data_IF_600948629834
#
_entry.id   IF_600948629834
#
_cell.length_a   1.000
_cell.length_b   1.000
_cell.length_c   1.000
_cell.angle_alpha   90.00
_cell.angle_beta   90.00
_cell.angle_gamma   90.00
#
_symmetry.space_group_name_H-M   'P 1'
#
loop_
_entity.id
_entity.type
_entity.pdbx_description
1 polymer ?
#
# COMPACT_ATOMS: atom_id res chain seq x y z
N UNK A 1 20.68 3.39 -1.89
CA UNK A 1 19.73 4.11 -1.63
C UNK A 1 18.31 4.21 -2.31
N UNK A 2 17.53 4.31 -1.14
CA UNK A 2 15.90 4.14 -0.78
C UNK A 2 15.56 5.18 -1.36
N UNK A 3 14.69 5.00 -2.34
CA UNK A 3 14.10 5.85 -2.91
C UNK A 3 12.96 6.48 -1.89
N UNK A 4 13.26 7.48 -1.50
CA UNK A 4 12.16 8.57 -0.94
C UNK A 4 10.49 8.79 -1.70
N UNK A 5 10.62 8.51 -3.15
CA UNK A 5 9.39 8.99 -3.79
C UNK A 5 8.27 7.60 -3.41
N UNK A 6 8.87 6.34 -2.54
CA UNK A 6 7.82 5.12 -2.75
C UNK A 6 6.71 5.95 -1.30
N UNK A 7 7.61 6.74 -0.71
CA UNK A 7 7.11 6.92 0.85
C UNK A 7 5.97 7.60 0.92
N UNK A 8 6.13 8.88 0.09
CA UNK A 8 4.96 9.74 -0.96
C UNK A 8 4.07 9.44 -1.26
N UNK A 9 4.20 7.76 -1.83
CA UNK A 9 2.54 7.28 -2.53
C UNK A 9 1.91 6.99 -1.35
N UNK A 10 2.35 6.03 -0.60
CA UNK A 10 1.62 5.67 0.75
C UNK A 10 1.15 6.45 2.08
N UNK A 11 1.41 7.96 1.39
CA UNK A 11 1.04 8.44 2.83
C UNK A 11 -0.11 9.47 1.82
N UNK A 12 -0.74 9.45 0.68
CA UNK A 12 -1.48 10.09 0.24
C UNK A 12 -2.82 10.20 1.12
N UNK A 13 -3.38 10.25 2.10
CA UNK A 13 -4.48 10.11 2.88
C UNK A 13 -5.67 11.25 2.72
N UNK A 14 -5.41 12.31 1.22
CA UNK A 14 -6.00 13.17 1.50
C UNK A 14 -6.06 13.98 0.39
N UNK A 15 -6.25 13.14 -0.49
CA UNK A 15 -6.25 13.47 -2.04
C UNK A 15 -7.31 12.41 -2.70
N UNK A 16 -8.63 12.76 -3.15
CA UNK A 16 -9.56 12.42 -3.39
C UNK A 16 -9.09 12.35 -5.28
N UNK A 17 -9.01 11.38 -5.50
CA UNK A 17 -8.58 11.27 -7.48
C UNK A 17 -7.14 10.28 -7.31
N UNK A 18 -6.19 9.81 -6.69
CA UNK A 18 -5.12 8.93 -6.87
C UNK A 18 -5.28 7.91 -6.50
N UNK A 19 -5.94 7.51 -6.22
CA UNK A 19 -5.87 6.05 -5.80
C UNK A 19 -5.08 5.16 -7.10
N UNK A 20 -4.12 4.34 -6.08
CA UNK A 20 -2.94 3.28 -7.08
C UNK A 20 -4.08 2.20 -7.66
N UNK A 21 -3.88 1.29 -8.45
CA UNK A 21 -4.52 0.50 -9.05
C UNK A 21 -4.16 -0.73 -8.26
N UNK A 22 -4.75 -1.84 -7.79
CA UNK A 22 -4.02 -3.04 -7.32
C UNK A 22 -2.74 -3.37 -7.45
N UNK A 23 -3.15 -3.56 -8.74
CA UNK A 23 -1.49 -4.08 -9.86
C UNK A 23 -0.20 -3.07 -9.40
N UNK A 24 -0.55 -1.87 -9.10
CA UNK A 24 0.74 -1.14 -8.37
C UNK A 24 0.62 -1.03 -7.44
N UNK A 25 -0.07 -1.00 -6.68
CA UNK A 25 0.07 -1.13 -4.94
C UNK A 25 1.04 -2.57 -4.80
N UNK A 26 0.99 -4.39 -5.75
CA UNK A 26 0.68 -4.70 -5.04
C UNK A 26 2.36 -5.18 -5.59
N UNK A 27 2.85 -4.54 -7.07
CA UNK A 27 4.36 -4.10 -6.83
C UNK A 27 5.21 -3.36 -6.12
N UNK A 28 4.55 -2.41 -5.03
CA UNK A 28 4.71 -1.75 -3.75
C UNK A 28 5.04 -2.65 -3.04
N UNK A 29 3.99 -2.86 -2.59
CA UNK A 29 3.73 -4.42 -1.56
C UNK A 29 5.45 -5.05 -1.77
N UNK A 30 5.67 -5.55 -2.36
CA UNK A 30 6.62 -6.70 -3.30
C UNK A 30 8.28 -5.78 -3.05
N UNK A 31 8.45 -4.60 -3.57
CA UNK A 31 9.33 -3.85 -3.07
C UNK A 31 9.90 -3.56 -1.89
N UNK A 32 8.78 -3.51 -0.73
CA UNK A 32 8.85 -2.67 0.44
C UNK A 32 9.49 -4.19 1.41
N UNK A 33 8.49 -5.65 0.55
CA UNK A 33 9.09 -6.30 1.42
C UNK A 33 10.64 -6.88 1.28
N UNK A 34 11.16 -6.93 -0.30
CA UNK A 34 12.28 -6.67 -0.52
C UNK A 34 13.18 -6.12 0.23
N UNK A 35 12.66 -4.60 0.40
CA UNK A 35 13.66 -3.81 1.11
C UNK A 35 13.90 -4.11 2.82
N UNK A 36 12.69 -4.98 2.87
CA UNK A 36 12.74 -5.24 4.35
C UNK A 36 14.06 -6.04 4.53
N UNK A 37 13.97 -7.31 4.02
CA UNK A 37 15.08 -8.80 3.85
C UNK A 37 16.26 -8.10 3.56
N UNK A 38 16.34 -6.79 3.19
CA UNK A 38 17.52 -6.23 2.65
C UNK A 38 18.11 -5.44 3.95
N UNK A 39 17.39 -4.56 4.28
CA UNK A 39 17.24 -4.21 6.00
C UNK A 39 17.94 -4.87 7.15
N UNK A 40 17.03 -6.45 6.74
CA UNK A 40 17.76 -7.40 7.87
C UNK A 40 18.92 -8.11 7.46
N UNK A 41 19.43 -8.13 6.34
CA UNK A 41 20.82 -8.52 6.10
C UNK A 41 21.97 -7.50 6.61
N UNK A 42 21.43 -6.33 6.13
CA UNK A 42 22.68 -5.24 6.30
C UNK A 42 22.38 -4.82 7.91
N UNK A 43 21.78 -5.70 8.81
CA UNK A 43 21.61 -5.30 10.26
C UNK A 43 21.38 -3.98 10.46
N UNK A 44 20.55 -3.11 9.91
CA UNK A 44 19.45 -1.96 10.15
C UNK A 44 19.51 -1.79 10.92
N UNK A 45 19.11 -0.38 11.52
CA UNK A 45 19.04 0.22 12.89
C UNK A 45 17.14 -0.76 13.20
N UNK A 46 16.99 -0.71 14.57
CA UNK A 46 15.92 -0.84 14.55
C UNK A 46 14.31 0.17 14.21
N UNK A 47 15.22 1.34 14.31
CA UNK A 47 14.01 2.42 13.57
C UNK A 47 13.86 2.03 11.88
N UNK A 48 15.16 1.81 11.26
CA UNK A 48 14.67 1.51 9.93
C UNK A 48 13.80 0.17 9.44
N UNK A 49 13.78 -0.20 10.32
CA UNK A 49 13.30 -1.87 10.50
C UNK A 49 11.26 -1.36 10.82
N UNK A 50 11.35 -0.76 11.66
CA UNK A 50 9.98 -0.09 12.03
C UNK A 50 9.56 0.84 10.93
N UNK A 51 10.13 2.07 10.50
CA UNK A 51 9.89 2.29 9.06
C UNK A 51 9.50 1.89 7.90
N UNK A 52 10.00 0.93 7.63
CA UNK A 52 9.53 -0.25 6.29
C UNK A 52 8.65 -1.09 7.22
N UNK A 53 8.67 -1.55 8.36
CA UNK A 53 6.75 -2.17 8.75
C UNK A 53 5.55 -1.06 8.76
N UNK A 54 6.04 0.09 9.30
CA UNK A 54 4.33 0.96 8.72
C UNK A 54 4.17 0.81 7.02
N UNK A 55 4.96 1.28 6.48
CA UNK A 55 4.99 1.71 4.83
C UNK A 55 4.00 0.47 4.30
N UNK A 56 4.88 -0.93 4.87
CA UNK A 56 4.26 -2.64 4.62
C UNK A 56 2.57 -2.35 4.77
N UNK A 57 2.30 -2.38 6.09
CA UNK A 57 0.83 -2.14 6.53
C UNK A 57 -0.01 -1.13 5.70
N UNK A 58 0.50 0.47 5.50
CA UNK A 58 -0.16 1.05 5.13
C UNK A 58 -0.30 0.22 3.58
N UNK A 59 0.95 -0.04 2.64
CA UNK A 59 0.10 -0.24 1.45
C UNK A 59 -0.59 -1.32 1.56
N UNK A 60 -0.71 -2.27 2.57
CA UNK A 60 -1.83 -3.30 2.31
C UNK A 60 -3.13 -2.76 2.67
N UNK A 61 -3.32 -1.55 3.55
CA UNK A 61 -4.18 -1.25 4.02
C UNK A 61 -4.88 -0.89 2.29
N UNK A 62 -4.03 -0.14 1.77
CA UNK A 62 -4.71 0.75 0.50
C UNK A 62 -4.89 -0.33 -0.48
N UNK A 63 -4.39 -1.43 -1.22
CA UNK A 63 -4.04 -2.69 -1.69
C UNK A 63 -5.45 -3.24 -1.68
N UNK A 64 -6.12 -3.58 0.27
CA UNK A 64 -7.36 -3.92 0.59
C UNK A 64 -8.58 -3.01 0.24
N UNK A 65 -8.49 -1.74 0.07
CA UNK A 65 -9.80 -0.59 -0.20
C UNK A 65 -9.24 -0.93 -1.56
N UNK A 66 -8.69 -0.70 -2.54
CA UNK A 66 -8.72 -0.92 -3.97
C UNK A 66 -8.77 -2.01 -4.77
N UNK A 67 -8.64 -3.15 -3.88
CA UNK A 67 -9.43 -4.82 -4.33
C UNK A 67 -11.35 -4.46 -4.01
N UNK A 68 -11.35 -3.95 -2.93
CA UNK A 68 -13.04 -3.63 -2.39
C UNK A 68 -13.67 -2.70 -3.36
N UNK A 69 -13.30 -1.80 -3.73
CA UNK A 69 -13.39 -0.40 -4.79
C UNK A 69 -14.07 -1.35 -6.39
N UNK A 70 -12.70 -1.80 -6.55
CA UNK A 70 -12.46 -2.50 -7.82
C UNK A 70 -13.86 -3.81 -7.99
N UNK A 71 -14.10 -4.48 -6.89
CA UNK A 71 -15.15 -5.80 -7.09
C UNK A 71 -16.48 -5.28 -6.13
N UNK A 72 -16.57 -4.44 -5.83
CA UNK A 72 -17.58 -3.85 -5.10
C UNK A 72 -19.10 -3.83 -6.09
N UNK A 73 -20.02 -4.87 -6.28
CA UNK A 73 -20.84 -4.81 -7.09
C UNK A 73 -21.75 -3.48 -7.00
N UNK A 74 -22.11 -3.05 -8.02
CA UNK A 74 -23.05 -1.83 -7.76
C UNK A 74 -24.16 -2.23 -6.81
N UNK A 75 -24.33 -1.64 -5.76
CA UNK A 75 -25.94 -1.47 -4.97
C UNK A 75 -26.75 -1.62 -5.99
N UNK A 76 -27.52 -2.94 -5.50
CA UNK A 76 -28.93 -3.59 -6.55
C UNK A 76 -29.67 -2.61 -6.25
N UNK A 77 -30.16 -1.80 -7.41
CA UNK A 77 -30.96 -1.03 -7.27
C UNK A 77 -32.44 -1.68 -6.37
N UNK A 78 -32.71 -0.90 -5.07
CA UNK A 78 -33.75 -1.58 -4.28
C UNK A 78 -35.27 -2.18 -5.35
N UNK A 79 -35.55 -3.09 -5.04
CA UNK A 79 -36.57 -3.75 -5.82
C UNK A 79 -37.93 -3.12 -5.59
N UNK A 80 -38.40 -2.51 -6.59
CA UNK A 80 -39.77 -1.97 -6.52
C UNK A 80 -40.85 -2.69 -6.51
N UNK A 81 -41.23 -3.07 -5.27
CA UNK A 81 -41.71 -3.85 -4.87
C UNK A 81 -43.73 -3.00 -5.32
#
# INVERSE_FOLDING_TARGET
MAVPALRRLVSSRVLPGRQLDPETLTQLHTTLVDERQQLRRDGAAAEDLERNRLAIVQCQWELSRALIERYLPPAAAPSAA
#
